data_IF_612360342399
#
_entry.id   IF_612360342399
#
_cell.length_a   1.000
_cell.length_b   1.000
_cell.length_c   1.000
_cell.angle_alpha   90.00
_cell.angle_beta   90.00
_cell.angle_gamma   90.00
#
_symmetry.space_group_name_H-M   'P 1'
#
loop_
_entity.id
_entity.type
_entity.pdbx_description
1 polymer ?
#
# COMPACT_ATOMS: atom_id res chain seq x y z
N UNK A 1 -31.73 4.67 -4.85
CA UNK A 1 -31.46 3.84 -4.08
C UNK A 1 -31.62 4.64 -2.65
N UNK A 2 -32.79 3.95 -1.98
CA UNK A 2 -32.97 4.87 -0.49
C UNK A 2 -31.99 4.30 0.79
N UNK A 3 -31.46 5.36 1.31
CA UNK A 3 -30.37 4.81 2.40
C UNK A 3 -31.23 3.45 3.90
N UNK A 4 -30.45 2.62 3.85
CA UNK A 4 -30.82 1.55 4.91
C UNK A 4 -31.44 2.06 5.97
N UNK A 5 -30.17 3.36 6.46
CA UNK A 5 -30.26 3.83 7.80
C UNK A 5 -31.41 5.30 8.21
N UNK A 6 -32.44 5.03 8.77
CA UNK A 6 -33.01 6.16 9.24
C UNK A 6 -32.32 7.78 9.98
N UNK A 7 -31.70 7.42 10.56
CA UNK A 7 -30.48 8.36 10.62
C UNK A 7 -29.31 8.22 9.83
N UNK A 8 -28.36 9.30 9.36
CA UNK A 8 -27.16 10.00 8.97
C UNK A 8 -25.92 8.99 9.51
N UNK A 9 -26.01 7.92 9.19
CA UNK A 9 -25.05 7.31 9.74
C UNK A 9 -23.48 7.25 8.95
N UNK A 10 -22.42 8.02 9.77
CA UNK A 10 -21.56 8.18 9.35
C UNK A 10 -20.12 7.55 9.32
N UNK A 11 -19.96 5.97 8.78
CA UNK A 11 -18.72 5.17 8.85
C UNK A 11 -17.37 5.79 9.37
N UNK A 12 -16.82 5.55 9.97
CA UNK A 12 -15.91 5.31 10.75
C UNK A 12 -14.73 4.47 10.69
N UNK A 13 -13.36 4.41 10.21
CA UNK A 13 -12.42 3.43 10.62
C UNK A 13 -12.63 2.91 12.11
N UNK A 14 -12.04 1.41 11.96
CA UNK A 14 -12.10 0.20 13.33
C UNK A 14 -11.01 0.75 13.87
N UNK A 15 -10.30 1.51 14.87
CA UNK A 15 -9.15 1.15 15.23
C UNK A 15 -9.16 -0.16 16.39
N UNK A 16 -7.45 -0.34 16.14
CA UNK A 16 -7.18 -1.69 16.51
C UNK A 16 -6.07 -1.99 17.41
N UNK A 17 -5.30 -0.96 17.29
CA UNK A 17 -3.94 0.13 17.53
C UNK A 17 -3.59 1.55 17.03
N UNK A 18 -2.87 1.70 18.16
CA UNK A 18 -2.57 3.26 17.86
C UNK A 18 -0.96 3.71 17.70
N UNK A 19 -0.36 2.39 17.95
CA UNK A 19 1.26 2.62 17.74
C UNK A 19 2.04 1.27 17.42
N UNK A 20 1.99 1.20 15.88
CA UNK A 20 1.66 1.83 14.92
C UNK A 20 0.05 1.53 14.49
N UNK A 21 -0.46 2.90 14.35
CA UNK A 21 -1.72 2.92 13.58
C UNK A 21 -2.50 1.62 12.78
N UNK A 22 -3.29 1.52 13.50
CA UNK A 22 -3.78 0.49 12.52
C UNK A 22 -5.55 0.25 12.19
N UNK A 23 -6.07 0.14 11.26
CA UNK A 23 -7.52 0.08 11.59
C UNK A 23 -8.36 -0.48 10.68
N UNK A 24 -8.91 -0.92 10.55
CA UNK A 24 -10.33 -1.29 9.76
C UNK A 24 -11.31 -0.91 8.91
N UNK A 25 -11.53 -1.43 7.82
CA UNK A 25 -12.58 -0.61 6.94
C UNK A 25 -13.66 -1.30 7.98
N UNK A 26 -15.26 -0.13 8.15
CA UNK A 26 -16.13 -0.40 8.66
C UNK A 26 -16.81 -1.24 7.38
N UNK A 27 -16.80 -2.59 7.30
CA UNK A 27 -17.01 -3.46 5.89
C UNK A 27 -18.91 -3.25 6.32
N UNK A 28 -19.73 -3.15 6.99
CA UNK A 28 -20.52 -3.46 7.20
C UNK A 28 -21.92 -2.32 6.83
N UNK A 29 -20.88 -1.28 6.60
CA UNK A 29 -21.13 -0.03 6.05
C UNK A 29 -20.54 0.03 4.59
N UNK A 30 -20.10 -0.39 4.08
CA UNK A 30 -19.92 -0.61 2.62
C UNK A 30 -20.67 -0.93 1.56
N UNK A 31 -21.59 0.28 0.73
CA UNK A 31 -22.49 -0.52 0.09
C UNK A 31 -21.76 -0.61 -1.46
N UNK A 32 -20.36 -0.15 -1.56
CA UNK A 32 -20.33 -0.41 -2.86
C UNK A 32 -18.48 -1.09 -2.97
N UNK A 33 -18.27 -1.98 -4.00
CA UNK A 33 -16.91 -2.35 -4.53
C UNK A 33 -15.63 -1.63 -4.36
N UNK A 34 -16.17 -0.24 -4.36
CA UNK A 34 -15.09 1.07 -4.45
C UNK A 34 -15.29 1.07 -2.75
N UNK A 35 -13.84 1.37 -1.96
CA UNK A 35 -14.20 1.98 -0.79
C UNK A 35 -14.02 3.26 -1.09
N UNK A 36 -14.33 3.85 -0.12
CA UNK A 36 -13.67 5.43 -0.28
C UNK A 36 -12.53 5.92 0.54
N UNK A 37 -11.74 6.87 0.44
CA UNK A 37 -9.95 6.92 0.66
C UNK A 37 -10.27 7.28 2.34
N UNK A 38 -11.81 7.71 3.06
CA UNK A 38 -11.36 7.42 4.55
C UNK A 38 -11.65 6.51 4.95
N UNK A 39 -12.19 5.51 4.43
CA UNK A 39 -12.50 4.87 4.74
C UNK A 39 -11.74 3.23 4.48
N UNK A 40 -10.23 3.73 3.75
CA UNK A 40 -9.59 2.58 3.43
C UNK A 40 -8.86 1.77 4.48
N UNK A 41 -8.67 0.24 4.66
CA UNK A 41 -8.41 -0.06 5.97
C UNK A 41 -6.67 0.48 6.23
N UNK A 42 -5.93 0.53 7.55
CA UNK A 42 -4.43 1.04 7.33
C UNK A 42 -4.23 0.32 8.60
N UNK A 43 -3.03 -0.50 7.55
CA UNK A 43 -1.99 -1.54 8.14
C UNK A 43 -0.73 -1.01 7.90
N UNK A 44 0.02 -1.02 9.42
CA UNK A 44 1.15 -0.27 9.57
C UNK A 44 1.98 -1.27 10.75
N UNK A 45 3.08 -1.53 10.03
CA UNK A 45 4.30 -2.17 11.22
C UNK A 45 5.24 -1.32 11.65
N UNK A 46 5.25 0.05 11.73
CA UNK A 46 6.05 0.86 12.05
C UNK A 46 5.35 2.22 12.08
N UNK A 47 5.71 3.57 12.94
CA UNK A 47 5.09 4.31 12.97
C UNK A 47 5.05 5.31 11.94
N UNK A 48 4.00 6.06 10.96
CA UNK A 48 4.30 6.86 9.52
C UNK A 48 5.18 7.62 9.07
N UNK A 49 6.09 7.48 8.44
CA UNK A 49 7.27 8.53 8.36
C UNK A 49 6.78 9.67 8.03
N UNK A 50 7.45 11.08 8.47
CA UNK A 50 7.21 12.24 8.43
C UNK A 50 7.76 12.99 7.15
N UNK A 51 7.29 13.02 5.40
CA UNK A 51 7.11 13.03 4.69
C UNK A 51 6.55 14.28 3.86
N UNK A 52 7.37 15.04 3.29
CA UNK A 52 6.50 16.11 2.82
C UNK A 52 6.69 15.57 1.13
N UNK A 53 5.17 15.90 0.66
CA UNK A 53 5.02 15.84 -1.20
C UNK A 53 6.31 16.11 -2.13
N UNK A 54 6.40 17.76 -1.99
CA UNK A 54 7.07 18.31 -2.71
C UNK A 54 8.95 17.83 -2.67
N UNK A 55 9.22 17.22 -1.61
CA UNK A 55 10.60 16.45 -1.51
C UNK A 55 10.56 15.02 -1.10
N UNK A 56 9.35 14.26 -1.84
CA UNK A 56 9.69 12.76 -2.41
C UNK A 56 10.31 12.45 -3.59
N UNK A 57 11.04 11.65 -3.52
CA UNK A 57 12.28 11.35 -3.89
C UNK A 57 12.61 9.54 -3.82
N UNK A 58 12.60 8.81 -4.37
CA UNK A 58 12.80 7.20 -4.75
C UNK A 58 14.01 6.83 -5.33
N UNK A 59 14.48 6.05 -5.47
CA UNK A 59 15.69 5.43 -6.12
C UNK A 59 15.11 4.03 -6.84
N UNK A 60 16.12 3.70 -7.99
CA UNK A 60 16.06 2.38 -8.35
C UNK A 60 17.62 2.15 -8.46
N UNK A 61 17.83 0.95 -8.13
CA UNK A 61 19.20 0.91 -8.10
C UNK A 61 19.35 -1.02 -8.08
N UNK A 62 21.00 -1.13 -8.14
CA UNK A 62 20.65 -2.91 -8.04
C UNK A 62 20.88 -3.32 -9.49
N UNK A 63 20.98 -4.24 -9.50
CA UNK A 63 20.93 -4.52 -10.90
C UNK A 63 20.38 -4.37 -12.32
N UNK A 64 20.57 -3.06 -12.54
CA UNK A 64 20.19 -2.45 -13.45
C UNK A 64 21.60 -1.17 -14.44
N UNK A 65 21.68 -1.07 -15.11
CA UNK A 65 22.41 -0.45 -16.53
C UNK A 65 23.09 0.75 -15.65
N UNK A 66 21.68 1.82 -15.22
CA UNK A 66 21.58 3.36 -14.89
C UNK A 66 20.88 3.27 -13.82
N UNK A 67 21.21 3.59 -12.77
CA UNK A 67 20.43 3.80 -11.51
C UNK A 67 19.77 5.00 -11.91
N UNK A 68 18.36 5.41 -11.36
CA UNK A 68 18.13 6.16 -11.09
C UNK A 68 17.37 6.86 -9.76
N UNK A 69 17.15 8.62 -9.47
CA UNK A 69 16.82 8.89 -8.91
C UNK A 69 15.51 9.86 -9.19
N UNK A 70 14.23 9.59 -9.24
CA UNK A 70 13.10 9.84 -9.80
C UNK A 70 12.77 10.59 -7.96
N UNK A 71 12.01 12.03 -8.93
CA UNK A 71 11.03 12.72 -8.06
C UNK A 71 9.49 12.12 -8.32
N UNK A 72 8.81 12.48 -7.28
CA UNK A 72 7.00 12.43 -7.65
C UNK A 72 6.84 13.26 -8.97
N UNK A 73 7.06 14.40 -9.11
CA UNK A 73 7.24 14.96 -10.79
C UNK A 73 7.46 14.21 -11.69
N UNK A 74 8.57 14.05 -11.79
CA UNK A 74 9.11 13.03 -13.18
C UNK A 74 8.10 11.63 -12.67
N UNK A 75 8.30 11.20 -11.96
CA UNK A 75 7.15 10.00 -11.76
C UNK A 75 6.08 10.22 -12.81
N UNK A 76 5.17 11.16 -12.29
CA UNK A 76 4.09 12.16 -12.60
C UNK A 76 3.90 12.52 -14.47
N UNK A 77 5.04 12.36 -15.14
CA UNK A 77 5.37 12.44 -16.59
C UNK A 77 5.43 11.53 -17.22
N UNK A 78 5.68 10.51 -17.04
CA UNK A 78 6.08 9.37 -17.38
C UNK A 78 4.59 8.58 -18.05
N UNK A 79 4.32 8.10 -18.86
CA UNK A 79 2.88 7.44 -19.06
C UNK A 79 2.17 6.20 -17.52
N UNK A 80 1.04 6.68 -17.52
CA UNK A 80 0.65 5.95 -16.23
C UNK A 80 -1.09 5.26 -16.88
N UNK A 81 -1.22 4.49 -15.69
CA UNK A 81 -2.59 3.69 -15.83
C UNK A 81 -3.25 3.08 -14.43
N UNK A 82 -4.69 2.81 -15.38
CA UNK A 82 -5.01 2.53 -14.15
C UNK A 82 -5.91 1.85 -13.96
N UNK A 83 -6.10 0.74 -12.87
CA UNK A 83 -6.27 -0.42 -12.67
C UNK A 83 -7.08 -0.29 -11.40
N UNK A 84 -8.45 -1.63 -11.33
CA UNK A 84 -9.01 -1.71 -10.53
C UNK A 84 -8.62 -2.70 -9.56
N UNK A 85 -8.08 -2.65 -8.32
CA UNK A 85 -7.47 -3.65 -7.64
C UNK A 85 -7.65 -4.05 -5.66
N UNK A 86 -7.93 -5.09 -5.64
CA UNK A 86 -8.50 -5.43 -3.93
C UNK A 86 -7.05 -5.33 -2.73
N UNK A 87 -6.72 -4.79 -2.21
CA UNK A 87 -5.91 -5.19 -1.20
C UNK A 87 -6.41 -5.65 -0.03
N UNK A 88 -5.89 -6.95 -0.11
CA UNK A 88 -6.04 -7.43 1.44
C UNK A 88 -5.15 -8.00 2.06
N UNK A 89 -5.63 -7.64 3.16
CA UNK A 89 -4.56 -7.68 4.37
C UNK A 89 -3.99 -9.42 4.85
N UNK A 90 -2.98 -10.29 4.54
CA UNK A 90 -2.98 -11.80 5.63
C UNK A 90 -3.46 -11.92 6.42
N UNK A 91 -3.83 -11.15 7.41
CA UNK A 91 -4.22 -11.09 8.56
C UNK A 91 -5.56 -10.65 8.48
N UNK A 92 -6.21 -10.68 7.63
CA UNK A 92 -8.34 -10.63 7.68
C UNK A 92 -8.26 -11.77 8.23
N UNK A 93 -9.69 -11.53 8.99
CA UNK A 93 -10.23 -12.46 9.44
C UNK A 93 -9.56 -13.23 10.99
N UNK A 94 -8.59 -12.75 10.59
CA UNK A 94 -7.66 -13.48 12.25
C UNK A 94 -8.39 -13.51 13.40
N UNK A 95 -9.20 -12.35 14.00
CA UNK A 95 -10.34 -12.70 14.62
C UNK A 95 -11.25 -14.31 14.68
N UNK A 96 -11.74 -14.67 13.69
CA UNK A 96 -12.18 -15.90 13.34
C UNK A 96 -11.42 -16.63 13.95
N UNK A 97 -10.58 -16.94 14.26
CA UNK A 97 -9.79 -18.16 14.32
C UNK A 97 -9.98 -18.44 16.06
N UNK A 98 -10.27 -20.25 16.04
CA UNK A 98 -10.44 -20.70 17.34
C UNK A 98 -9.25 -22.01 16.71
N UNK A 99 -8.68 -22.12 17.84
CA UNK A 99 -7.95 -21.10 18.91
C UNK A 99 -7.27 -19.98 18.52
N UNK A 100 -7.60 -18.90 19.67
CA UNK A 100 -6.89 -17.48 19.03
C UNK A 100 -5.43 -17.46 18.40
N UNK A 101 -5.09 -16.91 17.42
CA UNK A 101 -3.69 -16.92 17.00
C UNK A 101 -2.80 -15.68 17.20
N UNK A 102 -1.34 -15.33 17.01
CA UNK A 102 -0.96 -14.46 17.56
C UNK A 102 -1.12 -13.09 16.35
N UNK A 103 -1.03 -12.06 16.55
CA UNK A 103 -0.92 -10.92 15.70
C UNK A 103 -2.07 -9.82 16.05
N UNK A 104 -2.30 -8.77 14.96
CA UNK A 104 -3.51 -8.11 14.92
C UNK A 104 -5.02 -8.62 15.34
N UNK A 105 -5.90 -8.37 16.02
CA UNK A 105 -7.07 -9.28 15.77
C UNK A 105 -7.92 -8.69 15.02
N UNK A 106 -7.88 -8.87 13.84
CA UNK A 106 -8.65 -8.13 12.44
C UNK A 106 -9.72 -9.49 12.38
N UNK A 107 -11.14 -8.24 12.05
CA UNK A 107 -12.40 -8.69 11.74
C UNK A 107 -12.24 -8.90 10.09
N UNK A 108 -13.32 -8.36 9.18
CA UNK A 108 -13.96 -8.61 8.41
C UNK A 108 -13.41 -7.28 7.54
N UNK A 109 -13.07 -6.26 7.73
CA UNK A 109 -12.33 -5.46 7.11
C UNK A 109 -10.93 -4.95 6.53
N UNK A 110 -10.31 -5.80 7.16
CA UNK A 110 -8.68 -5.64 6.89
C UNK A 110 -8.53 -6.10 4.88
N UNK A 111 -9.30 -5.31 4.08
CA UNK A 111 -10.05 -5.52 2.74
C UNK A 111 -10.27 -4.26 2.01
N UNK A 112 -10.17 -4.09 1.60
CA UNK A 112 -10.21 -2.19 0.36
C UNK A 112 -9.91 -2.55 -0.93
N UNK A 113 -11.33 -2.08 -1.81
CA UNK A 113 -10.91 -2.16 -3.60
C UNK A 113 -11.22 -1.30 -4.05
N UNK A 114 -10.52 -0.28 -4.88
CA UNK A 114 -10.51 0.80 -5.17
C UNK A 114 -9.92 0.80 -6.74
N UNK A 115 -9.46 2.27 -7.30
CA UNK A 115 -9.06 2.55 -8.90
C UNK A 115 -7.48 3.10 -8.13
N UNK A 116 -6.40 2.41 -8.69
CA UNK A 116 -4.95 2.66 -8.35
C UNK A 116 -4.71 3.59 -9.62
N UNK A 117 -4.23 4.66 -9.81
CA UNK A 117 -3.25 5.02 -11.09
C UNK A 117 -1.81 5.56 -10.46
N UNK A 118 -0.87 5.11 -11.58
CA UNK A 118 0.55 4.70 -11.58
C UNK A 118 1.45 4.99 -12.23
N UNK A 119 2.07 5.00 -12.59
CA UNK A 119 3.63 3.90 -13.39
C UNK A 119 3.61 2.23 -13.68
N UNK A 120 3.84 1.86 -14.66
CA UNK A 120 4.09 0.54 -15.09
C UNK A 120 5.74 0.48 -13.80
N UNK A 121 5.76 -0.60 -12.95
CA UNK A 121 6.98 -1.02 -12.15
C UNK A 121 8.48 -1.73 -13.65
N UNK A 122 7.44 -2.05 -14.73
CA UNK A 122 7.80 -2.52 -15.79
C UNK A 122 8.79 -1.25 -16.55
N UNK A 123 7.84 -0.68 -16.87
CA UNK A 123 8.59 1.12 -18.07
C UNK A 123 9.76 1.41 -17.15
N UNK A 124 10.15 1.31 -15.77
CA UNK A 124 10.48 2.18 -14.93
C UNK A 124 11.87 1.07 -15.07
N UNK A 125 11.66 0.06 -14.73
CA UNK A 125 13.10 -1.36 -14.80
C UNK A 125 13.70 -1.34 -16.34
N UNK A 126 12.56 -0.93 -17.13
CA UNK A 126 13.10 -0.75 -18.58
C UNK A 126 13.98 0.74 -18.67
N UNK A 127 13.18 1.33 -18.03
CA UNK A 127 14.03 2.91 -18.14
C UNK A 127 15.50 2.61 -17.34
N UNK A 128 15.29 1.70 -16.34
CA UNK A 128 16.90 1.83 -15.51
C UNK A 128 17.70 0.67 -16.20
N UNK A 129 16.98 0.16 -17.17
CA UNK A 129 18.07 -1.22 -17.80
C UNK A 129 18.25 -2.38 -16.97
N UNK A 130 17.05 -2.78 -16.72
CA UNK A 130 17.37 -4.09 -15.74
C UNK A 130 17.90 -4.95 -16.43
N UNK A 131 18.71 -5.81 -15.61
CA UNK A 131 19.76 -6.62 -16.18
C UNK A 131 18.99 -8.22 -15.92
N UNK A 132 18.86 -9.13 -17.07
CA UNK A 132 18.44 -10.08 -17.16
C UNK A 132 18.76 -11.67 -16.14
N UNK A 133 19.78 -11.26 -15.34
CA UNK A 133 20.40 -11.78 -14.20
C UNK A 133 19.16 -11.44 -13.08
N UNK A 134 18.74 -10.49 -12.95
CA UNK A 134 18.10 -9.86 -11.73
C UNK A 134 17.11 -11.27 -11.77
N UNK A 135 16.73 -11.29 -10.17
CA UNK A 135 16.16 -12.69 -9.96
C UNK A 135 14.72 -11.71 -8.74
N UNK A 136 15.09 -10.71 -8.25
CA UNK A 136 14.00 -10.00 -7.26
C UNK A 136 13.82 -8.53 -7.39
N UNK A 137 13.01 -7.67 -7.31
CA UNK A 137 13.01 -6.84 -7.10
C UNK A 137 12.65 -6.50 -5.70
N UNK A 138 13.66 -5.27 -5.12
CA UNK A 138 13.34 -5.22 -3.47
C UNK A 138 12.60 -4.23 -3.05
N UNK A 139 11.91 -3.91 -2.87
CA UNK A 139 10.94 -2.83 -2.30
C UNK A 139 11.15 -2.22 -0.46
N UNK A 140 11.43 -0.78 -0.57
CA UNK A 140 11.65 -0.41 0.62
C UNK A 140 11.15 0.60 0.86
N UNK A 141 10.64 0.69 2.23
CA UNK A 141 9.83 1.69 2.30
C UNK A 141 10.37 2.65 3.38
N UNK A 142 10.08 4.00 3.36
CA UNK A 142 10.76 5.16 4.38
C UNK A 142 10.17 4.82 6.26
N UNK A 143 9.19 3.81 6.37
CA UNK A 143 9.27 3.72 7.56
C UNK A 143 9.98 2.28 8.16
N UNK A 144 10.22 3.21 9.56
CA UNK A 144 11.21 1.79 10.25
C UNK A 144 11.29 2.03 11.69
N UNK A 145 11.43 0.64 12.09
CA UNK A 145 11.58 0.56 13.61
C UNK A 145 11.93 -0.75 13.74
N UNK A 146 12.04 -0.95 15.10
CA UNK A 146 12.37 -1.73 15.66
C UNK A 146 11.60 -3.59 15.18
N UNK A 147 12.54 -4.41 15.54
CA UNK A 147 11.62 -6.01 15.51
C UNK A 147 11.51 -6.61 16.68
N UNK A 148 10.31 -7.25 17.03
CA UNK A 148 10.75 -7.95 17.79
C UNK A 148 11.28 -9.25 17.86
N UNK A 149 11.61 -9.93 16.84
CA UNK A 149 13.11 -10.75 15.86
C UNK A 149 14.68 -10.44 16.08
N UNK A 150 13.99 -9.43 15.92
CA UNK A 150 16.42 -8.89 15.27
C UNK A 150 16.14 -7.48 16.22
N UNK A 151 17.42 -7.18 16.74
CA UNK A 151 17.81 -6.61 17.27
C UNK A 151 18.24 -5.00 16.92
N UNK A 152 18.13 -5.11 15.99
CA UNK A 152 18.23 -3.36 15.17
C UNK A 152 17.13 -3.17 14.61
N UNK A 153 17.16 -1.54 14.20
CA UNK A 153 15.97 -0.61 13.38
C UNK A 153 15.96 -1.31 11.62
N UNK A 154 15.04 -1.54 11.15
CA UNK A 154 14.71 -2.27 10.07
C UNK A 154 13.52 -0.93 8.78
N UNK A 155 14.11 -0.86 8.10
CA UNK A 155 12.96 -0.29 7.07
C UNK A 155 11.69 -1.53 6.62
N UNK A 156 10.55 -1.08 6.55
CA UNK A 156 10.01 -2.15 5.77
C UNK A 156 10.03 -2.59 4.23
N UNK A 157 10.35 -3.93 4.25
CA UNK A 157 11.07 -4.63 3.22
C UNK A 157 10.21 -5.65 2.56
N UNK A 158 9.69 -5.59 1.45
CA UNK A 158 9.38 -6.54 0.43
C UNK A 158 9.96 -6.74 -0.27
N UNK A 159 10.06 -8.17 -1.07
CA UNK A 159 10.58 -8.51 -2.75
C UNK A 159 9.48 -8.96 -3.44
N UNK A 160 9.76 -8.84 -4.75
CA UNK A 160 8.78 -9.68 -5.57
C UNK A 160 9.47 -10.10 -6.58
N UNK A 161 9.63 -11.33 -6.74
CA UNK A 161 10.11 -12.26 -8.43
C UNK A 161 9.90 -11.65 -9.25
N UNK A 162 11.03 -11.21 -10.76
CA UNK A 162 11.07 -11.05 -11.37
C UNK A 162 9.85 -10.48 -12.35
N UNK A 163 9.12 -11.64 -12.38
CA UNK A 163 8.00 -12.28 -13.44
C UNK A 163 6.84 -10.98 -12.75
N UNK A 164 6.63 -11.65 -11.57
CA UNK A 164 5.49 -10.13 -11.05
C UNK A 164 6.15 -8.88 -10.94
N UNK A 165 7.10 -8.28 -10.92
CA UNK A 165 7.76 -7.49 -11.09
C UNK A 165 7.66 -6.38 -12.60
N UNK A 166 7.69 -7.01 -13.87
CA UNK A 166 7.09 -7.06 -14.49
C UNK A 166 6.06 -7.11 -15.28
N UNK A 167 5.11 -7.21 -14.38
CA UNK A 167 3.66 -8.30 -14.71
C UNK A 167 2.81 -6.68 -15.38
N UNK A 168 2.23 -6.79 -16.54
CA UNK A 168 0.97 -5.72 -16.42
C UNK A 168 -0.19 -5.27 -15.58
N UNK A 169 -0.16 -5.37 -14.44
CA UNK A 169 -0.96 -4.77 -13.49
C UNK A 169 0.41 -4.51 -12.19
N UNK A 170 1.50 -4.50 -11.90
CA UNK A 170 2.04 -4.01 -11.00
C UNK A 170 3.05 -2.61 -11.45
N UNK A 171 2.32 -2.01 -10.87
CA UNK A 171 2.70 -0.53 -10.88
C UNK A 171 3.15 0.45 -9.86
N UNK A 172 3.83 1.71 -9.62
CA UNK A 172 4.37 2.58 -8.33
C UNK A 172 3.04 3.58 -8.95
N UNK A 173 2.23 3.32 -7.56
CA UNK A 173 0.63 3.97 -7.45
C UNK A 173 1.48 5.30 -6.79
N UNK A 174 0.18 6.35 -7.40
CA UNK A 174 0.64 7.83 -6.74
C UNK A 174 -1.31 8.33 -6.46
N UNK A 175 -2.09 7.44 -7.05
CA UNK A 175 -3.38 7.90 -6.39
C UNK A 175 -4.20 6.82 -6.25
N UNK A 176 -4.75 6.98 -6.06
CA UNK A 176 -6.72 5.95 -5.47
C UNK A 176 -7.72 6.73 -5.70
N UNK A 177 -8.63 6.02 -5.95
CA UNK A 177 -9.67 7.12 -6.49
C UNK A 177 -10.08 8.26 -7.27
N UNK A 178 -8.83 8.28 -8.11
CA UNK A 178 -8.60 10.13 -8.59
C UNK A 178 -8.10 10.99 -7.84
N UNK A 179 -7.56 10.37 -6.78
CA UNK A 179 -7.44 11.65 -5.74
C UNK A 179 -5.68 10.96 -5.29
N UNK A 180 -4.72 11.81 -4.48
CA UNK A 180 -3.43 11.78 -4.15
C UNK A 180 -3.71 10.73 -3.17
N UNK A 181 -2.29 9.75 -3.12
CA UNK A 181 -2.21 8.94 -2.07
C UNK A 181 -1.69 10.08 -0.96
N UNK A 182 -2.32 9.76 -0.02
CA UNK A 182 -1.66 10.71 1.16
C UNK A 182 -0.57 9.91 1.79
N UNK A 183 0.10 10.85 3.40
CA UNK A 183 0.88 9.97 3.98
C UNK A 183 -0.38 9.66 5.22
N UNK A 184 -1.00 10.34 5.33
CA UNK A 184 -2.47 9.87 6.49
C UNK A 184 -3.26 8.25 5.79
N UNK A 185 -2.60 8.19 4.58
CA UNK A 185 -3.57 7.00 3.48
C UNK A 185 -3.22 5.61 4.00
N UNK A 186 -2.03 5.57 4.83
CA UNK A 186 -1.50 4.58 5.54
C UNK A 186 -1.79 3.73 6.62
#
# INVERSE_FOLDING_TARGET
MFSRYPFLVRPYLKTLDLDPENQETPIHFIDSSIVSNHLFYRRNHFSSPKISYPNFWFSINGSVKTPLLLSLHNLKSLPSKTIKVVLECAGNKRNLFEPKVYGEQWEKGAISQGYWRGVSLQTLLKLAGLNKEAKEVVIEGHDFGKRTDLDNVYSYTRSLPIEKALHPDTIIAYEYNNKPISPFFF
#
